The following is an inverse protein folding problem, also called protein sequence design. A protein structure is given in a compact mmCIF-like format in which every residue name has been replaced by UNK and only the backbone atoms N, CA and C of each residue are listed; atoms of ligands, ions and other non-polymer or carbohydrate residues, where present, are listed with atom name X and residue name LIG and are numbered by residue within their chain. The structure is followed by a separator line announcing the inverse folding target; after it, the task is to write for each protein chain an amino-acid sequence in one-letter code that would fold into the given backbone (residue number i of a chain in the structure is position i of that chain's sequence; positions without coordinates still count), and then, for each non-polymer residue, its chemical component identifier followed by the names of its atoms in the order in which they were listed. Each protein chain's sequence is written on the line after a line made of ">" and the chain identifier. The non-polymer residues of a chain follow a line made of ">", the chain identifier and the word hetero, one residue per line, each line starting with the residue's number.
data_IF_834790353848
#
_entry.id   IF_834790353848
#
_cell.length_a   1.000
_cell.length_b   1.000
_cell.length_c   1.000
_cell.angle_alpha   90.00
_cell.angle_beta   90.00
_cell.angle_gamma   90.00
#
_symmetry.space_group_name_H-M   'P 1'
#
loop_
_entity.id
_entity.type
_entity.pdbx_description
1 polymer ?
#
# COMPACT_ATOMS: atom_id res chain seq x y z
N UNK A 1 13.17 12.00 -2.67
CA UNK A 1 11.79 11.44 -2.20
C UNK A 1 11.34 11.49 -3.94
N UNK A 2 11.40 12.98 -4.67
CA UNK A 2 10.37 13.32 -5.95
C UNK A 2 10.63 11.91 -6.84
N UNK A 3 11.92 11.64 -7.45
CA UNK A 3 12.19 10.40 -7.84
C UNK A 3 11.49 9.17 -7.81
N UNK A 4 12.05 8.73 -6.50
CA UNK A 4 11.61 7.24 -6.26
C UNK A 4 9.65 7.75 -6.34
N UNK A 5 9.08 8.55 -5.79
CA UNK A 5 7.61 8.59 -5.87
C UNK A 5 7.37 8.78 -7.70
N UNK A 6 8.05 9.29 -8.64
CA UNK A 6 8.03 9.01 -10.01
C UNK A 6 8.06 7.90 -10.38
N UNK A 7 8.98 7.29 -9.86
CA UNK A 7 8.97 5.62 -10.62
C UNK A 7 7.66 4.72 -9.52
N UNK A 8 7.48 4.82 -8.25
CA UNK A 8 6.22 4.46 -8.15
C UNK A 8 4.99 4.74 -8.86
N UNK A 9 4.63 5.85 -9.00
CA UNK A 9 4.09 6.01 -10.08
C UNK A 9 3.83 5.12 -11.42
N UNK A 10 5.03 5.16 -12.28
CA UNK A 10 5.70 4.00 -13.49
C UNK A 10 5.02 2.56 -13.10
N UNK A 11 5.84 2.36 -11.77
CA UNK A 11 5.78 0.46 -11.59
C UNK A 11 3.90 0.14 -10.92
N UNK A 12 2.94 1.32 -10.72
CA UNK A 12 1.71 1.16 -10.53
C UNK A 12 1.00 0.95 -11.55
N UNK A 13 1.24 2.05 -12.68
CA UNK A 13 0.31 1.82 -14.11
C UNK A 13 1.13 0.46 -14.93
N UNK A 14 1.94 0.25 -14.45
CA UNK A 14 2.62 -1.17 -15.47
C UNK A 14 2.08 -2.42 -14.42
N UNK A 15 1.79 -2.27 -12.74
CA UNK A 15 0.99 -3.46 -11.83
C UNK A 15 -0.43 -3.47 -12.72
N UNK A 16 -0.78 -1.89 -12.85
CA UNK A 16 -2.00 -1.97 -13.38
C UNK A 16 -2.84 -2.40 -14.49
N UNK A 17 -1.92 -2.63 -15.19
CA UNK A 17 -1.63 -3.08 -16.36
C UNK A 17 -2.04 -4.57 -16.72
N UNK A 18 -1.36 -5.36 -15.68
CA UNK A 18 -0.59 -6.67 -15.43
C UNK A 18 -1.98 -7.46 -14.86
N UNK A 19 -3.00 -6.62 -13.61
CA UNK A 19 -3.93 -7.03 -13.28
C UNK A 19 -5.28 -7.03 -13.96
N UNK A 20 -5.18 -6.47 -15.53
CA UNK A 20 -6.25 -6.03 -15.99
C UNK A 20 -7.14 -5.00 -15.45
N UNK A 21 -6.49 -4.14 -14.94
CA UNK A 21 -7.49 -2.76 -14.49
C UNK A 21 -7.82 -2.16 -15.83
N UNK A 22 -9.18 -1.58 -15.22
CA UNK A 22 -9.87 -0.77 -16.61
C UNK A 22 -9.02 0.59 -17.32
N UNK A 23 -8.94 0.34 -18.08
CA UNK A 23 -7.97 1.86 -19.02
C UNK A 23 -7.87 2.99 -18.20
N UNK A 24 -9.18 3.62 -17.97
CA UNK A 24 -9.70 4.88 -16.81
C UNK A 24 -8.95 4.93 -16.10
N UNK A 25 -8.38 3.67 -15.08
CA UNK A 25 -8.16 3.93 -14.09
C UNK A 25 -6.81 3.90 -13.73
N UNK A 26 -6.20 3.61 -14.63
CA UNK A 26 -4.53 3.16 -14.80
C UNK A 26 -3.50 4.88 -14.22
N UNK A 27 -4.03 5.68 -14.71
CA UNK A 27 -3.43 7.13 -14.53
C UNK A 27 -3.85 7.36 -13.04
N UNK A 28 -4.77 6.99 -13.09
CA UNK A 28 -5.37 7.34 -11.19
C UNK A 28 -4.67 6.70 -10.59
N UNK A 29 -4.49 5.41 -10.87
CA UNK A 29 -3.73 4.41 -10.27
C UNK A 29 -2.18 4.79 -9.73
N UNK A 30 -1.79 4.81 -10.98
CA UNK A 30 -0.33 5.78 -11.24
C UNK A 30 -0.22 6.57 -9.79
N UNK A 31 -1.29 8.25 -10.32
CA UNK A 31 -0.99 8.99 -8.97
C UNK A 31 -1.27 8.64 -7.49
N UNK A 32 -2.49 7.50 -7.35
CA UNK A 32 -2.53 7.01 -6.25
C UNK A 32 -1.33 6.69 -5.48
N UNK A 33 -0.64 5.52 -6.54
CA UNK A 33 0.56 4.92 -5.90
C UNK A 33 1.74 5.81 -5.52
N UNK A 34 2.03 7.13 -6.24
CA UNK A 34 2.49 7.65 -6.50
C UNK A 34 2.48 8.65 -4.53
N UNK A 35 1.29 9.03 -4.38
CA UNK A 35 1.00 9.20 -3.28
C UNK A 35 1.24 9.00 -2.01
N UNK A 36 0.46 7.55 -2.16
CA UNK A 36 1.05 6.86 -1.01
C UNK A 36 2.35 6.56 -0.70
N UNK A 37 3.39 6.60 -1.84
CA UNK A 37 4.42 6.46 -1.61
C UNK A 37 5.19 7.59 -0.93
N UNK A 38 4.80 8.68 -1.58
CA UNK A 38 5.07 10.19 -0.64
C UNK A 38 4.93 10.53 0.57
N UNK A 39 3.65 10.17 0.87
CA UNK A 39 3.11 9.64 2.52
C UNK A 39 3.98 8.70 3.24
N UNK A 40 4.37 7.83 2.61
CA UNK A 40 5.35 6.73 3.14
C UNK A 40 6.26 7.15 3.49
N UNK A 41 6.76 7.87 2.87
CA UNK A 41 8.88 8.50 3.16
C UNK A 41 9.06 9.67 3.85
N UNK A 42 7.86 10.31 3.44
CA UNK A 42 7.20 11.52 4.60
C UNK A 42 7.18 11.17 5.94
N UNK A 43 6.57 10.35 6.21
CA UNK A 43 6.07 9.90 7.94
C UNK A 43 7.47 9.04 8.34
N UNK A 44 8.07 8.18 7.70
CA UNK A 44 9.01 7.57 7.96
C UNK A 44 10.43 7.66 8.18
N UNK A 45 10.47 9.83 8.07
CA UNK A 45 11.59 10.67 8.57
C UNK A 45 11.32 10.84 10.04
N UNK A 46 9.92 10.82 10.77
CA UNK A 46 9.74 11.02 12.09
C UNK A 46 9.18 10.15 12.96
N UNK A 47 8.69 8.84 12.33
CA UNK A 47 8.29 7.83 12.83
C UNK A 47 9.08 6.31 12.63
N UNK A 48 7.88 5.12 13.19
CA UNK A 48 8.81 3.74 12.76
C UNK A 48 8.20 3.34 11.04
N UNK A 49 8.71 2.27 10.67
CA UNK A 49 8.36 1.82 9.45
C UNK A 49 7.15 1.62 9.26
N UNK A 50 6.40 1.00 10.58
CA UNK A 50 5.13 0.34 10.99
C UNK A 50 4.60 1.54 10.64
N UNK A 51 4.65 2.86 11.45
CA UNK A 51 3.64 3.50 11.61
C UNK A 51 3.40 4.62 10.25
N UNK A 52 4.90 4.32 9.17
CA UNK A 52 4.88 4.91 7.95
C UNK A 52 4.02 4.11 6.91
N UNK A 53 3.64 2.75 7.19
CA UNK A 53 3.26 1.73 6.46
C UNK A 53 1.56 2.19 6.74
N UNK A 54 1.43 2.30 8.04
CA UNK A 54 -0.56 2.24 8.75
C UNK A 54 -0.63 3.74 7.96
N UNK A 55 -0.16 4.83 8.32
CA UNK A 55 -0.74 6.07 8.15
C UNK A 55 -0.72 5.66 6.40
N UNK A 56 -0.12 5.53 5.47
CA UNK A 56 0.21 5.78 3.97
C UNK A 56 -1.05 4.62 3.49
N UNK A 57 -1.18 3.28 4.35
CA UNK A 57 -2.41 2.90 3.86
C UNK A 57 -3.81 3.08 4.35
N UNK A 58 -4.07 4.06 5.38
CA UNK A 58 -5.24 4.78 6.23
C UNK A 58 -5.72 5.61 4.67
N UNK A 59 -4.39 6.07 4.49
CA UNK A 59 -4.52 7.29 3.04
C UNK A 59 -4.61 7.23 1.75
N UNK A 60 -4.45 5.88 1.40
CA UNK A 60 -4.47 4.91 0.16
C UNK A 60 -6.04 4.21 0.41
N UNK A 61 -6.44 3.80 1.86
CA UNK A 61 -7.72 3.58 1.58
C UNK A 61 -8.99 4.66 1.17
N UNK A 62 -8.86 5.67 1.88
CA UNK A 62 -9.67 6.48 2.14
C UNK A 62 -9.76 7.26 0.82
N UNK A 63 -8.61 7.89 -0.34
CA UNK A 63 -8.53 8.21 -1.24
C UNK A 63 -8.97 7.09 -2.27
N UNK A 64 -9.02 5.65 -2.00
CA UNK A 64 -9.60 4.38 -3.20
C UNK A 64 -11.22 4.75 -2.66
N UNK A 65 -12.08 4.89 -1.78
CA UNK A 65 -13.13 5.00 -1.89
C UNK A 65 -13.85 6.07 -2.03
N UNK A 66 -12.67 6.84 -2.30
CA UNK A 66 -13.80 8.37 -2.39
C UNK A 66 -13.44 8.52 -4.20
N UNK A 67 -12.13 7.69 -4.91
CA UNK A 67 -12.57 7.61 -6.23
C UNK A 67 -13.05 6.18 -6.72
N UNK A 68 -13.36 5.00 -5.94
CA UNK A 68 -14.30 3.84 -6.65
C UNK A 68 -15.93 4.75 -6.63
N UNK A 69 -16.18 5.75 -5.81
CA UNK A 69 -17.57 6.56 -5.94
C UNK A 69 -17.59 7.07 -7.17
N UNK A 70 -16.25 8.34 -7.36
CA UNK A 70 -16.34 9.00 -8.72
C UNK A 70 -16.53 8.13 -9.95
N UNK A 71 -15.59 7.47 -9.66
CA UNK A 71 -15.07 6.33 -11.48
C UNK A 71 -16.68 5.34 -11.52
N UNK A 72 -17.48 5.74 -10.51
CA UNK A 72 -18.33 3.89 -10.36
C UNK A 72 -17.75 2.85 -10.49
N UNK A 73 -16.36 2.16 -9.93
CA UNK A 73 -15.72 0.84 -10.18
C UNK A 73 -15.40 0.67 -8.20
N UNK A 74 -15.41 -0.82 -8.49
CA UNK A 74 -15.19 -1.22 -6.91
C UNK A 74 -13.93 -0.61 -6.41
N UNK A 75 -13.81 -0.50 -5.23
CA UNK A 75 -12.39 0.09 -4.37
C UNK A 75 -11.28 -0.57 -4.78
N UNK A 76 -11.44 -1.89 -4.51
CA UNK A 76 -10.41 -3.12 -5.40
C UNK A 76 -9.72 -2.55 -6.31
N UNK A 77 -10.31 -1.87 -7.60
CA UNK A 77 -9.66 -1.37 -8.61
C UNK A 77 -8.48 -0.53 -8.55
N UNK A 78 -8.95 0.37 -7.75
CA UNK A 78 -7.87 1.29 -7.21
C UNK A 78 -6.92 1.20 -6.14
N UNK A 79 -7.42 0.66 -4.67
CA UNK A 79 -7.18 0.45 -4.01
C UNK A 79 -5.89 -0.86 -4.01
N UNK A 80 -5.87 -1.58 -4.60
CA UNK A 80 -4.91 -3.01 -4.85
C UNK A 80 -4.00 -2.77 -5.51
N UNK A 81 -4.13 -2.17 -6.86
CA UNK A 81 -2.33 -1.34 -7.48
C UNK A 81 -2.16 -0.67 -6.32
N UNK A 82 -2.55 0.33 -5.99
CA UNK A 82 -2.00 1.51 -5.09
C UNK A 82 -1.11 1.40 -4.15
N UNK A 83 -1.97 -0.30 -2.85
CA UNK A 83 -0.92 -0.74 -1.61
C UNK A 83 0.10 -1.43 -2.36
N UNK A 84 0.36 -1.59 -3.51
CA UNK A 84 1.65 -2.38 -3.94
C UNK A 84 2.90 -1.78 -3.57
N UNK A 85 2.59 -0.40 -3.31
CA UNK A 85 4.18 0.96 -3.50
C UNK A 85 4.39 0.42 -1.38
N UNK A 86 3.71 0.06 -0.74
CA UNK A 86 3.64 -0.09 0.76
C UNK A 86 3.85 -1.72 0.94
N UNK A 87 3.39 -2.33 0.52
CA UNK A 87 4.16 -3.70 0.48
C UNK A 87 5.68 -4.53 0.26
N UNK A 88 5.55 -5.02 2.06
CA UNK A 88 6.78 -4.90 2.25
C UNK A 88 7.55 -6.55 1.64
N UNK A 89 7.92 -6.27 0.21
CA UNK A 89 8.48 -7.07 -0.42
C UNK A 89 9.73 -7.50 -0.57
N UNK A 90 10.64 -6.44 0.12
CA UNK A 90 12.14 -6.33 0.09
C UNK A 90 12.23 -7.02 1.56
N UNK A 91 11.24 -7.19 2.43
CA UNK A 91 11.29 -7.82 4.02
C UNK A 91 11.29 -9.67 3.79
N UNK A 92 10.16 -9.41 2.68
CA UNK A 92 9.75 -10.91 2.37
C UNK A 92 11.14 -11.39 1.60
N UNK A 93 11.45 -11.09 1.01
CA UNK A 93 12.79 -11.41 0.06
C UNK A 93 13.76 -11.52 1.13
N UNK A 94 14.18 -10.34 2.05
CA UNK A 94 15.28 -10.89 3.14
C UNK A 94 15.32 -11.88 3.69
N UNK A 95 13.98 -11.97 4.85
CA UNK A 95 13.79 -13.17 5.13
C UNK A 95 13.99 -14.80 4.92
N UNK A 96 13.30 -14.94 3.33
CA UNK A 96 13.99 -15.59 2.71
C UNK A 96 15.71 -16.44 2.14
N UNK A 97 15.82 -15.21 1.79
CA UNK A 97 17.99 -15.34 1.71
C UNK A 97 18.47 -15.40 2.82
N UNK A 98 18.07 -15.21 4.18
CA UNK A 98 18.52 -15.03 5.68
C UNK A 98 18.69 -16.70 6.11
N UNK A 99 17.22 -17.43 5.75
CA UNK A 99 17.08 -18.24 5.97
C UNK A 99 17.97 -19.54 4.67
N UNK A 100 18.38 -19.18 3.99
CA UNK A 100 19.09 -19.79 3.06
C UNK A 100 20.83 -19.62 3.16
N UNK A 101 20.74 -18.72 3.85
CA UNK A 101 22.19 -18.54 4.51
C UNK A 101 22.79 -18.71 5.50
N UNK A 102 21.54 -19.41 6.60
CA UNK A 102 21.79 -19.62 8.24
C UNK A 102 21.77 -18.96 8.66
N UNK A 103 21.60 -17.54 8.30
CA UNK A 103 21.85 -16.29 9.25
C UNK A 103 20.04 -16.31 9.94
N UNK A 104 20.04 -17.23 11.14
CA UNK A 104 18.79 -17.17 11.42
C UNK A 104 18.18 -16.04 11.86
N UNK A 105 19.18 -15.26 13.07
CA UNK A 105 18.44 -13.79 13.70
C UNK A 105 17.92 -12.73 12.60
N UNK A 106 18.81 -12.76 11.45
CA UNK A 106 18.07 -11.61 10.59
C UNK A 106 17.26 -11.93 9.82
N UNK A 107 16.70 -13.56 9.49
CA UNK A 107 15.68 -13.97 8.95
C UNK A 107 14.51 -13.64 10.13
N UNK A 108 14.54 -14.05 11.35
CA UNK A 108 13.87 -14.01 12.30
C UNK A 108 12.87 -12.32 12.27
N UNK A 109 14.01 -11.18 12.38
CA UNK A 109 13.96 -9.86 12.09
C UNK A 109 13.21 -8.94 11.17
N UNK A 110 13.69 -9.97 10.53
CA UNK A 110 13.25 -9.49 9.18
C UNK A 110 11.76 -9.96 8.72
N UNK A 111 11.07 -11.19 8.97
CA UNK A 111 10.37 -11.59 9.03
C UNK A 111 8.75 -10.91 9.75
N UNK A 112 9.47 -10.39 11.26
CA UNK A 112 8.71 -10.08 12.08
C UNK A 112 8.24 -8.43 11.75
N UNK A 113 9.57 -7.85 11.00
CA UNK A 113 9.02 -6.35 10.39
C UNK A 113 8.15 -6.86 9.06
N UNK A 114 7.89 -7.83 8.65
CA UNK A 114 7.35 -8.36 7.57
C UNK A 114 6.12 -8.34 7.39
N UNK A 115 5.14 -9.12 8.70
CA UNK A 115 3.92 -9.72 9.11
C UNK A 115 3.81 -8.51 10.16
N UNK A 116 4.29 -7.94 10.87
CA UNK A 116 3.93 -6.28 11.26
C UNK A 116 3.42 -5.31 10.06
N UNK A 117 4.47 -4.85 9.28
CA UNK A 117 4.10 -3.78 8.01
C UNK A 117 2.57 -4.93 7.02
N UNK A 118 2.44 -6.33 7.08
CA UNK A 118 1.22 -6.48 6.39
C UNK A 118 -0.02 -6.08 7.50
N UNK A 119 -0.15 -6.63 9.05
CA UNK A 119 -0.93 -6.11 10.09
C UNK A 119 -1.32 -4.69 9.62
N UNK A 120 -0.10 -3.57 9.90
CA UNK A 120 -0.30 -2.49 9.82
C UNK A 120 -1.08 -1.80 8.58
N UNK A 121 -1.13 -2.27 7.21
CA UNK A 121 -2.18 -2.57 6.02
C UNK A 121 -3.13 -3.07 6.03
N UNK A 122 -3.57 -3.98 6.53
CA UNK A 122 -4.93 -4.63 6.79
C UNK A 122 -5.39 -3.97 7.77
N UNK A 123 -4.95 -3.43 8.99
CA UNK A 123 -5.65 -2.77 9.91
C UNK A 123 -6.44 -1.06 9.25
N UNK A 124 -4.84 -0.90 8.65
CA UNK A 124 -5.47 0.69 8.09
C UNK A 124 -6.83 0.71 6.98
N UNK A 125 -6.74 -0.90 6.40
CA UNK A 125 -7.79 -0.99 5.03
C UNK A 125 -9.30 -1.41 5.89
N UNK A 126 -8.89 -2.08 7.02
CA UNK A 126 -9.98 -2.55 8.08
C UNK A 126 -10.80 -1.47 8.42
N UNK A 127 -9.84 -0.53 9.03
CA UNK A 127 -10.70 0.50 9.74
C UNK A 127 -11.42 1.72 8.95
N UNK A 128 -10.87 1.69 8.20
CA UNK A 128 -11.55 2.51 6.61
C UNK A 128 -12.66 2.05 6.05
N UNK A 129 -12.78 0.61 5.95
CA UNK A 129 -13.61 -0.15 5.29
C UNK A 129 -14.83 -0.33 6.41
N UNK A 130 -14.93 -0.20 8.07
CA UNK A 130 -15.99 -0.34 8.70
C UNK A 130 -16.51 1.06 8.82
N UNK A 131 -15.61 2.13 8.79
CA UNK A 131 -15.90 3.84 8.99
C UNK A 131 -16.97 3.53 7.51
N UNK A 132 -16.48 3.40 6.81
CA UNK A 132 -17.08 3.60 5.16
C UNK A 132 -18.50 2.90 5.44
N UNK A 133 -18.62 1.43 6.35
CA UNK A 133 -19.63 1.03 6.39
C UNK A 133 -20.78 1.73 7.24
N UNK A 134 -20.45 1.87 8.57
CA UNK A 134 -21.11 2.55 9.44
C UNK A 134 -22.05 4.12 8.52
N UNK A 135 -20.76 5.19 7.93
CA UNK A 135 -21.57 6.43 7.79
C UNK A 135 -22.71 5.46 6.31
N UNK A 136 -22.13 4.37 5.63
CA UNK A 136 -23.72 4.12 4.50
C UNK A 136 -24.79 3.56 5.55
N UNK A 137 -24.78 3.56 6.64
CA UNK A 137 -26.40 2.62 7.15
C UNK A 137 -26.84 3.50 7.75
N UNK A 138 -26.17 5.01 7.74
CA UNK A 138 -26.69 5.78 8.13
C UNK A 138 -27.67 7.23 7.23
N UNK A 139 -27.10 7.31 6.07
CA UNK A 139 -27.92 7.80 5.12
C UNK A 139 -28.58 7.25 4.07
#
# INVERSE_FOLDING_TARGET
>A
MLLQSIFAFGAIIGFSVLIEAPKRCLVVNGILGMAGWAVYLYTERYTSMLMATFVSGLVLAVISHILARLMKTPVTTTLIPSILTIVPGAGMYKTVYYLFTADTQEALSSLVLTIGAAGAIALAIFIVDAFVAVVKRMV
#
